data_IF_462410435386
#
_entry.id   IF_462410435386
#
_cell.length_a   1.000
_cell.length_b   1.000
_cell.length_c   1.000
_cell.angle_alpha   90.00
_cell.angle_beta   90.00
_cell.angle_gamma   90.00
#
_symmetry.space_group_name_H-M   'P 1'
#
loop_
_entity.id
_entity.type
_entity.pdbx_description
1 polymer ?
#
# COMPACT_ATOMS: atom_id res chain seq x y z
N UNK A 1 38.67 35.96 -22.66
CA UNK A 1 38.82 35.23 -21.26
C UNK A 1 37.74 34.72 -20.77
N UNK A 2 37.37 33.80 -21.19
CA UNK A 2 36.03 32.57 -20.85
C UNK A 2 36.17 31.97 -19.98
N UNK A 3 34.63 32.39 -18.94
CA UNK A 3 35.00 31.66 -17.44
C UNK A 3 34.91 30.32 -17.55
N UNK A 4 35.28 29.71 -16.83
CA UNK A 4 35.71 28.14 -16.62
C UNK A 4 34.30 27.30 -16.50
N UNK A 5 34.11 26.05 -17.55
CA UNK A 5 32.82 25.12 -17.03
C UNK A 5 32.98 24.83 -15.62
N UNK A 6 31.75 25.37 -14.88
CA UNK A 6 31.45 24.74 -13.71
C UNK A 6 32.04 23.23 -13.76
N UNK A 7 32.25 22.29 -11.98
CA UNK A 7 32.04 20.73 -12.39
C UNK A 7 30.84 20.33 -12.10
N UNK A 8 30.68 19.39 -13.07
CA UNK A 8 29.04 18.56 -13.00
C UNK A 8 28.66 17.85 -11.88
N UNK A 9 27.72 18.25 -11.25
CA UNK A 9 27.14 17.77 -9.56
C UNK A 9 26.49 16.60 -9.52
N UNK A 10 26.27 16.05 -10.98
CA UNK A 10 25.82 14.72 -11.20
C UNK A 10 26.95 13.69 -11.34
N UNK A 11 27.65 13.23 -11.30
CA UNK A 11 28.90 12.44 -10.73
C UNK A 11 29.10 11.87 -9.53
N UNK A 12 28.31 12.69 -8.68
CA UNK A 12 28.36 11.25 -7.12
C UNK A 12 26.84 10.38 -7.24
N UNK A 13 26.26 10.32 -7.77
CA UNK A 13 24.44 9.58 -7.70
C UNK A 13 25.10 8.30 -8.65
N UNK A 14 26.03 8.39 -9.36
CA UNK A 14 26.28 6.73 -10.17
C UNK A 14 27.46 5.74 -9.36
N UNK A 15 28.13 6.32 -8.49
CA UNK A 15 28.91 5.55 -7.50
C UNK A 15 28.59 4.46 -6.30
N UNK A 16 26.94 4.45 -6.43
CA UNK A 16 26.59 3.47 -5.81
C UNK A 16 25.32 2.66 -6.34
N UNK A 17 25.30 2.25 -7.55
CA UNK A 17 24.59 1.84 -8.24
C UNK A 17 26.20 0.13 -8.08
N UNK A 18 26.66 0.11 -7.43
CA UNK A 18 27.92 -1.33 -7.14
C UNK A 18 27.07 -2.33 -6.58
N UNK A 19 26.36 -3.18 -7.47
CA UNK A 19 26.06 -4.26 -7.86
C UNK A 19 26.18 -5.28 -6.70
N UNK A 20 24.61 -5.77 -6.67
CA UNK A 20 24.18 -7.07 -6.06
C UNK A 20 23.81 -7.46 -7.66
N UNK A 21 24.55 -8.11 -8.08
CA UNK A 21 24.05 -8.63 -9.45
C UNK A 21 22.77 -9.78 -9.68
N UNK A 22 21.93 -9.43 -10.52
CA UNK A 22 20.19 -9.87 -10.15
C UNK A 22 19.60 -9.49 -9.12
N UNK A 23 19.40 -8.06 -8.82
CA UNK A 23 18.73 -6.85 -7.89
C UNK A 23 18.11 -6.48 -8.51
N UNK A 24 16.60 -6.34 -8.55
CA UNK A 24 15.64 -5.81 -9.35
C UNK A 24 15.24 -4.59 -8.53
N UNK A 25 15.24 -3.11 -9.40
CA UNK A 25 14.88 -1.81 -8.74
C UNK A 25 13.21 -1.59 -8.69
N UNK A 26 13.06 -1.87 -7.53
CA UNK A 26 11.37 -1.84 -7.22
C UNK A 26 11.11 -0.54 -6.55
N UNK A 27 11.64 -0.12 -5.67
CA UNK A 27 10.93 1.25 -5.19
C UNK A 27 12.30 2.39 -5.39
N UNK A 28 12.51 3.35 -5.09
CA UNK A 28 13.43 4.92 -4.98
C UNK A 28 14.51 3.93 -3.62
N UNK A 29 15.71 3.88 -3.95
CA UNK A 29 16.39 3.52 -2.56
C UNK A 29 16.37 1.91 -2.24
N UNK A 30 15.39 1.24 -2.64
CA UNK A 30 14.87 -0.10 -2.47
C UNK A 30 15.15 -1.18 -3.89
N UNK A 31 16.35 -1.84 -3.53
CA UNK A 31 16.62 -2.78 -4.21
C UNK A 31 16.11 -4.09 -3.96
N UNK A 32 15.71 -5.01 -4.85
CA UNK A 32 15.22 -6.67 -4.21
C UNK A 32 15.85 -7.73 -5.14
N UNK A 33 16.25 -8.62 -4.22
CA UNK A 33 17.02 -9.59 -4.97
C UNK A 33 16.42 -10.26 -6.02
N UNK A 34 16.48 -10.74 -7.02
CA UNK A 34 15.66 -12.13 -7.94
C UNK A 34 15.41 -13.33 -7.25
N UNK A 35 16.29 -13.68 -5.93
CA UNK A 35 16.44 -15.04 -5.40
C UNK A 35 15.09 -14.67 -4.45
N UNK A 36 14.88 -13.21 -3.96
CA UNK A 36 13.29 -13.10 -3.62
C UNK A 36 11.81 -13.35 -4.07
N UNK A 37 11.99 -13.01 -5.71
CA UNK A 37 11.28 -12.60 -6.18
C UNK A 37 10.74 -14.28 -7.35
N UNK A 38 9.53 -14.56 -6.72
CA UNK A 38 9.39 -16.10 -7.01
C UNK A 38 8.30 -15.29 -8.14
N UNK A 39 8.61 -16.15 -9.22
CA UNK A 39 7.36 -16.49 -10.25
C UNK A 39 7.36 -17.94 -10.63
N UNK A 40 5.84 -17.88 -10.91
CA UNK A 40 5.50 -18.85 -11.29
C UNK A 40 4.11 -18.69 -12.43
N UNK A 41 3.80 -19.60 -13.52
CA UNK A 41 3.34 -19.16 -14.96
C UNK A 41 2.11 -19.91 -15.32
N UNK A 42 1.03 -19.36 -15.10
CA UNK A 42 0.02 -20.82 -14.76
C UNK A 42 -1.02 -20.26 -16.58
N UNK A 43 -1.91 -20.91 -16.71
CA UNK A 43 -2.85 -20.94 -18.12
C UNK A 43 -3.97 -19.76 -17.31
N UNK A 44 -4.10 -18.27 -17.95
CA UNK A 44 -5.10 -17.52 -17.90
C UNK A 44 -6.56 -18.30 -17.65
N UNK A 45 -7.39 -17.69 -17.37
CA UNK A 45 -8.79 -18.63 -16.80
C UNK A 45 -9.72 -17.93 -17.46
N UNK A 46 -9.75 -17.70 -18.95
CA UNK A 46 -11.20 -17.12 -19.57
C UNK A 46 -11.94 -18.07 -19.81
N UNK A 47 -13.10 -17.94 -20.51
CA UNK A 47 -14.38 -18.42 -20.93
C UNK A 47 -13.97 -18.55 -22.48
N UNK A 48 -13.49 -19.52 -23.24
CA UNK A 48 -14.04 -19.35 -24.60
C UNK A 48 -12.84 -18.86 -25.35
N UNK A 49 -12.05 -19.63 -26.79
CA UNK A 49 -11.35 -19.18 -27.62
C UNK A 49 -10.63 -20.14 -28.03
N UNK A 50 -10.65 -20.57 -29.20
CA UNK A 50 -8.94 -21.60 -29.46
C UNK A 50 -7.30 -21.47 -29.17
N UNK A 51 -6.83 -19.92 -28.62
CA UNK A 51 -6.12 -20.13 -28.68
C UNK A 51 -5.30 -19.29 -26.77
N UNK A 52 -7.01 -19.27 -26.53
CA UNK A 52 -6.75 -19.45 -24.65
C UNK A 52 -6.03 -20.54 -23.86
N UNK A 53 -6.41 -21.92 -24.91
CA UNK A 53 -5.28 -23.16 -24.02
C UNK A 53 -4.11 -23.67 -24.60
N UNK A 54 -3.45 -22.68 -24.83
CA UNK A 54 -2.39 -23.21 -25.17
C UNK A 54 -0.61 -22.53 -24.84
N UNK A 55 -1.27 -21.29 -24.21
CA UNK A 55 0.10 -20.35 -23.56
C UNK A 55 -0.03 -19.70 -22.05
N UNK A 56 0.88 -20.84 -21.23
CA UNK A 56 0.58 -19.99 -20.29
C UNK A 56 1.02 -18.76 -19.84
N UNK A 57 0.09 -17.53 -19.65
CA UNK A 57 0.40 -16.25 -20.05
C UNK A 57 0.19 -16.18 -18.38
N UNK A 58 -0.69 -16.07 -17.74
CA UNK A 58 -0.72 -15.64 -16.24
C UNK A 58 0.37 -15.77 -15.76
N UNK A 59 0.99 -14.70 -14.78
CA UNK A 59 2.34 -14.71 -14.22
C UNK A 59 1.86 -14.83 -12.51
N UNK A 60 2.21 -15.50 -11.74
CA UNK A 60 2.23 -15.28 -10.44
C UNK A 60 3.54 -14.55 -9.64
N UNK A 61 3.09 -13.72 -8.62
CA UNK A 61 4.62 -13.33 -8.28
C UNK A 61 4.06 -13.63 -6.55
N UNK A 62 5.15 -14.18 -5.97
CA UNK A 62 5.28 -14.64 -4.37
C UNK A 62 6.45 -14.26 -3.95
N UNK A 63 6.38 -12.85 -2.82
CA UNK A 63 7.29 -12.36 -2.35
C UNK A 63 6.98 -12.38 -0.87
N UNK A 64 8.01 -13.36 0.35
CA UNK A 64 8.12 -13.22 1.32
C UNK A 64 8.49 -11.68 2.15
N UNK A 65 7.45 -11.13 2.72
CA UNK A 65 7.81 -9.46 3.03
C UNK A 65 8.83 -9.85 3.72
N UNK A 66 9.09 -10.84 5.35
CA UNK A 66 10.50 -10.70 5.89
C UNK A 66 11.67 -10.67 5.10
N UNK A 67 11.78 -11.19 3.97
CA UNK A 67 12.97 -11.29 3.18
C UNK A 67 12.83 -9.67 2.48
N UNK A 68 11.88 -8.97 2.17
CA UNK A 68 12.23 -7.91 1.33
C UNK A 68 13.06 -6.75 2.75
N UNK A 69 14.28 -5.73 1.91
CA UNK A 69 15.27 -5.09 2.73
C UNK A 69 14.74 -3.95 2.78
N UNK A 70 13.46 -3.92 4.00
CA UNK A 70 12.70 -2.66 4.15
C UNK A 70 12.22 -2.59 5.88
N UNK A 71 12.34 -1.45 5.89
CA UNK A 71 12.16 -1.20 7.81
C UNK A 71 11.02 -1.82 8.03
N UNK A 72 11.06 -2.43 9.38
CA UNK A 72 9.97 -3.31 10.25
C UNK A 72 8.87 -2.47 9.90
N UNK A 73 8.65 -0.76 10.21
CA UNK A 73 7.46 -0.09 9.72
C UNK A 73 6.66 -0.34 8.45
N UNK A 74 7.64 -0.46 7.54
CA UNK A 74 7.15 -0.23 6.20
C UNK A 74 6.36 -1.49 5.48
N UNK A 75 7.44 -2.73 6.09
CA UNK A 75 6.73 -4.38 6.24
C UNK A 75 5.51 -4.34 6.89
N UNK A 76 5.48 -3.87 7.94
CA UNK A 76 4.06 -3.97 8.71
C UNK A 76 3.08 -3.11 7.70
N UNK A 77 3.11 -1.79 7.77
CA UNK A 77 2.39 -1.34 6.52
C UNK A 77 1.59 -2.24 5.49
N UNK A 78 2.91 -2.99 4.69
CA UNK A 78 3.33 -3.40 3.45
C UNK A 78 1.90 -4.60 3.87
N UNK A 79 1.81 -5.46 4.89
CA UNK A 79 1.15 -6.19 5.52
C UNK A 79 -0.43 -5.79 5.21
N UNK A 80 -0.61 -4.96 5.54
CA UNK A 80 -1.51 -4.39 6.10
C UNK A 80 -1.94 -3.59 4.57
N UNK A 81 -1.52 -2.97 3.64
CA UNK A 81 -2.06 -3.00 2.19
C UNK A 81 -2.18 -4.23 1.54
N UNK A 82 -1.71 -5.01 1.91
CA UNK A 82 -1.39 -6.59 1.07
C UNK A 82 -2.92 -7.40 2.15
N UNK A 83 -3.31 -7.17 2.65
CA UNK A 83 -3.76 -8.25 3.55
C UNK A 83 -4.45 -9.15 2.34
N UNK A 84 -5.68 -8.47 1.56
CA UNK A 84 -6.40 -9.44 0.87
C UNK A 84 -5.57 -10.51 -0.08
N UNK A 85 -4.25 -10.11 -0.30
CA UNK A 85 -3.19 -10.73 -1.08
C UNK A 85 -2.03 -11.80 -0.55
N UNK A 86 -2.53 -11.73 0.66
CA UNK A 86 -1.62 -12.22 2.29
C UNK A 86 -1.75 -13.76 2.02
N UNK A 87 -0.66 -14.53 2.26
CA UNK A 87 -1.09 -16.28 2.32
C UNK A 87 0.06 -16.28 3.49
N UNK A 88 -0.06 -17.41 4.40
CA UNK A 88 0.48 -18.38 5.10
C UNK A 88 1.09 -17.64 6.67
N UNK A 89 0.38 -15.92 6.44
CA UNK A 89 0.50 -15.43 7.92
C UNK A 89 0.14 -15.05 8.70
N UNK A 90 0.21 -15.10 10.24
CA UNK A 90 -0.59 -15.70 11.45
C UNK A 90 -0.55 -13.89 11.76
N UNK A 91 -1.80 -13.53 13.01
CA UNK A 91 -2.03 -12.57 13.40
C UNK A 91 -1.76 -12.66 14.95
N UNK A 92 -0.92 -11.77 15.26
CA UNK A 92 -0.35 -11.75 16.57
C UNK A 92 -0.76 -10.72 17.06
N UNK A 93 -1.05 -10.16 18.67
CA UNK A 93 -0.97 -9.60 19.36
C UNK A 93 -0.07 -8.62 20.02
N UNK A 94 -0.04 -7.29 19.60
CA UNK A 94 1.17 -6.90 20.64
C UNK A 94 0.82 -6.41 22.19
N UNK A 95 1.72 -6.61 22.93
CA UNK A 95 1.39 -5.91 24.29
C UNK A 95 0.35 -4.71 24.27
N UNK A 96 0.13 -3.99 23.82
CA UNK A 96 -1.04 -3.13 23.61
C UNK A 96 -2.17 -3.82 22.84
N UNK A 97 -2.20 -4.65 22.93
CA UNK A 97 -3.54 -6.14 22.42
C UNK A 97 -3.90 -5.27 20.68
N UNK A 98 -3.09 -4.67 20.53
CA UNK A 98 -2.73 -4.28 18.81
C UNK A 98 -2.78 -5.66 17.76
N UNK A 99 -3.49 -6.14 16.78
CA UNK A 99 -3.25 -7.08 15.97
C UNK A 99 -2.35 -6.66 14.87
N UNK A 100 -1.28 -7.46 14.91
CA UNK A 100 -0.61 -7.27 13.21
C UNK A 100 -0.16 -8.63 12.88
N UNK A 101 -0.28 -8.72 11.34
CA UNK A 101 0.88 -9.70 10.57
C UNK A 101 1.85 -9.81 10.59
N UNK A 102 2.06 -11.48 10.97
CA UNK A 102 3.18 -11.78 10.88
C UNK A 102 3.53 -12.95 9.96
N UNK A 103 5.47 -12.97 9.34
CA UNK A 103 5.32 -13.91 8.30
C UNK A 103 4.80 -13.91 7.37
N UNK A 104 4.25 -14.79 6.71
CA UNK A 104 3.66 -14.20 5.23
C UNK A 104 4.37 -14.17 3.94
N UNK A 105 4.04 -14.66 2.87
CA UNK A 105 4.02 -14.29 2.02
C UNK A 105 2.56 -13.47 0.51
N UNK A 106 3.24 -11.98 -0.03
CA UNK A 106 2.46 -11.35 -0.32
C UNK A 106 2.14 -12.39 -1.88
N UNK A 107 1.10 -12.64 -2.72
CA UNK A 107 0.92 -13.51 -3.90
C UNK A 107 0.12 -12.36 -4.78
N UNK A 108 0.96 -11.81 -6.05
CA UNK A 108 0.46 -11.17 -6.71
C UNK A 108 0.19 -12.03 -8.17
N UNK A 109 -1.30 -11.69 -9.05
CA UNK A 109 -1.36 -12.36 -10.13
C UNK A 109 -1.96 -11.43 -11.12
N UNK A 110 -1.10 -11.36 -12.54
CA UNK A 110 -1.35 -10.90 -13.51
C UNK A 110 -1.73 -11.21 -14.63
N UNK A 111 -2.90 -11.70 -14.91
CA UNK A 111 -3.12 -11.86 -16.43
C UNK A 111 -4.21 -11.45 -17.46
N UNK A 112 -3.53 -10.11 -17.64
CA UNK A 112 -4.42 -8.35 -18.02
C UNK A 112 -3.64 -8.73 -19.73
N UNK A 113 -2.50 -9.47 -20.15
CA UNK A 113 -2.05 -9.68 -21.13
C UNK A 113 -2.01 -10.85 -22.12
N UNK A 114 -1.84 -11.11 -23.60
CA UNK A 114 -1.39 -12.29 -23.65
C UNK A 114 -0.20 -12.64 -23.98
N UNK A 115 0.74 -11.83 -23.22
CA UNK A 115 2.48 -12.21 -23.49
C UNK A 115 2.86 -12.38 -21.76
N UNK A 116 3.46 -13.14 -21.57
CA UNK A 116 4.16 -14.05 -20.24
C UNK A 116 5.10 -12.67 -19.33
N UNK A 117 6.02 -12.26 -20.44
CA UNK A 117 6.92 -11.01 -20.10
C UNK A 117 6.07 -9.94 -19.75
N UNK A 118 4.97 -9.61 -20.57
CA UNK A 118 4.16 -7.80 -19.72
C UNK A 118 3.67 -8.49 -18.60
N UNK A 119 2.80 -9.48 -18.57
CA UNK A 119 2.28 -10.38 -17.18
C UNK A 119 2.80 -9.90 -16.13
N UNK A 120 4.44 -10.50 -16.50
CA UNK A 120 5.25 -10.44 -15.45
C UNK A 120 6.06 -8.76 -15.19
N UNK A 121 6.43 -8.12 -15.98
CA UNK A 121 6.33 -6.61 -15.53
C UNK A 121 5.40 -6.26 -15.20
N UNK A 122 3.67 -6.33 -15.09
CA UNK A 122 2.67 -5.85 -15.00
C UNK A 122 2.99 -6.42 -13.04
N UNK A 123 3.52 -7.31 -12.81
CA UNK A 123 3.54 -8.22 -11.11
C UNK A 123 4.28 -7.27 -10.42
N UNK A 124 5.80 -6.95 -11.44
CA UNK A 124 6.66 -5.85 -10.51
C UNK A 124 5.93 -4.59 -10.62
N UNK A 125 4.94 -4.43 -11.10
CA UNK A 125 5.35 -2.76 -11.15
C UNK A 125 3.54 -2.99 -10.28
N UNK A 126 2.93 -3.37 -10.13
CA UNK A 126 2.06 -3.76 -8.74
C UNK A 126 2.96 -4.13 -7.38
N UNK A 127 3.60 -4.47 -7.28
CA UNK A 127 4.45 -4.76 -6.05
C UNK A 127 5.56 -3.29 -5.72
N UNK A 128 5.84 -2.99 -6.91
CA UNK A 128 6.12 -1.37 -6.88
C UNK A 128 4.92 -0.51 -6.47
N UNK A 129 4.06 -0.32 -6.49
CA UNK A 129 3.06 0.69 -6.01
C UNK A 129 2.56 0.20 -5.06
N UNK A 130 2.81 -1.08 -4.13
CA UNK A 130 2.61 -1.57 -3.02
C UNK A 130 3.84 -1.09 -2.01
N UNK A 131 5.03 -1.33 -2.30
CA UNK A 131 5.95 -0.84 -1.57
C UNK A 131 6.27 0.77 -1.81
N UNK A 132 6.10 1.56 -2.75
CA UNK A 132 5.88 3.29 -2.61
C UNK A 132 4.81 3.69 -1.94
N UNK A 133 3.38 2.84 -1.54
CA UNK A 133 2.85 3.35 -0.63
C UNK A 133 2.48 3.10 0.50
N UNK A 134 3.45 1.88 0.87
CA UNK A 134 3.95 1.03 2.47
C UNK A 134 4.81 2.44 2.71
N UNK A 135 5.64 2.99 1.85
CA UNK A 135 6.77 3.75 1.98
C UNK A 135 5.97 5.07 2.45
N UNK A 136 5.11 5.51 1.97
CA UNK A 136 4.52 6.97 1.86
C UNK A 136 3.71 7.00 3.44
N UNK A 137 4.69 7.88 3.71
CA UNK A 137 4.33 7.80 5.30
C UNK A 137 3.10 8.75 5.42
N UNK A 138 1.69 8.17 6.12
CA UNK A 138 0.41 9.06 6.55
C UNK A 138 0.49 10.00 7.25
N UNK A 139 0.33 11.50 6.18
CA UNK A 139 0.46 12.67 7.04
C UNK A 139 -0.17 12.46 7.93
N UNK A 140 0.60 12.63 9.51
CA UNK A 140 -0.44 12.80 10.79
C UNK A 140 -1.89 13.53 10.64
N UNK A 141 -2.76 13.37 10.55
CA UNK A 141 -3.77 13.93 10.81
C UNK A 141 -4.19 14.35 12.37
N UNK A 142 -3.84 15.92 12.61
CA UNK A 142 -4.12 16.42 13.82
C UNK A 142 -5.70 16.65 13.92
N UNK A 143 -6.47 15.86 14.59
CA UNK A 143 -8.20 16.36 15.47
C UNK A 143 -8.30 17.56 15.00
N UNK A 144 -8.79 18.60 14.24
CA UNK A 144 -9.39 19.72 14.18
C UNK A 144 -10.06 19.61 15.41
N UNK A 145 -9.69 20.64 16.65
CA UNK A 145 -10.51 21.03 17.58
C UNK A 145 -12.23 21.24 16.93
N UNK A 146 -13.37 21.40 17.45
CA UNK A 146 -14.76 21.55 16.74
C UNK A 146 -14.60 23.01 16.63
N UNK A 147 -14.81 24.06 15.52
CA UNK A 147 -14.77 25.39 16.26
C UNK A 147 -16.27 26.34 17.14
N UNK A 148 -15.46 27.25 17.38
CA UNK A 148 -16.50 27.89 18.54
C UNK A 148 -17.96 28.02 18.11
N UNK A 149 -17.93 28.43 16.90
CA UNK A 149 -19.24 28.56 16.25
C UNK A 149 -20.14 26.87 16.09
N UNK A 150 -19.59 25.84 15.49
CA UNK A 150 -19.87 24.73 15.59
C UNK A 150 -20.43 24.62 17.34
N UNK A 151 -19.64 25.08 18.31
CA UNK A 151 -20.24 24.70 19.58
C UNK A 151 -21.51 25.51 20.09
N UNK A 152 -20.90 26.49 19.44
CA UNK A 152 -22.23 28.26 20.06
C UNK A 152 -23.73 27.52 19.44
N UNK A 153 -23.83 26.92 17.90
CA UNK A 153 -24.71 26.39 17.50
C UNK A 153 -25.39 25.35 18.37
N UNK A 154 -24.56 24.55 18.86
CA UNK A 154 -24.63 23.15 19.38
C UNK A 154 -26.12 23.75 20.84
N UNK A 155 -25.28 24.61 21.67
CA UNK A 155 -25.68 25.07 22.70
C UNK A 155 -27.16 25.68 22.20
N UNK A 156 -27.08 26.42 21.46
CA UNK A 156 -28.35 27.36 21.16
C UNK A 156 -29.76 26.67 20.58
N UNK A 157 -29.18 25.05 19.69
CA UNK A 157 -29.75 24.42 19.59
C UNK A 157 -30.52 23.49 20.78
N UNK A 158 -29.42 23.02 21.40
CA UNK A 158 -29.89 22.36 22.90
C UNK A 158 -30.88 23.07 23.36
N UNK A 159 -31.09 24.50 23.63
CA UNK A 159 -32.03 25.35 24.18
C UNK A 159 -32.96 25.30 23.97
N UNK A 160 -33.02 25.82 22.43
CA UNK A 160 -34.02 25.71 21.76
C UNK A 160 -35.04 24.88 21.66
N UNK A 161 -34.30 23.30 21.64
CA UNK A 161 -35.39 21.90 21.89
C UNK A 161 -35.58 22.02 23.16
N UNK A 162 -34.97 22.26 23.93
CA UNK A 162 -35.22 22.07 25.55
C UNK A 162 -36.59 23.46 25.98
N UNK A 163 -36.72 24.15 25.44
CA UNK A 163 -37.68 25.43 25.07
C UNK A 163 -38.99 24.61 24.48
N UNK A 164 -39.12 24.19 23.55
CA UNK A 164 -40.17 23.68 22.73
C UNK A 164 -40.55 22.16 23.59
N UNK A 165 -39.86 21.53 24.15
CA UNK A 165 -40.09 20.42 24.53
C UNK A 165 -41.10 20.43 26.05
N UNK A 166 -40.47 21.77 26.81
CA UNK A 166 -41.10 22.46 27.73
C UNK A 166 -42.48 22.74 27.39
N UNK A 167 -42.66 23.79 26.43
CA UNK A 167 -43.68 24.13 25.91
C UNK A 167 -45.19 22.88 25.36
N UNK A 168 -44.44 21.69 25.23
CA UNK A 168 -45.19 20.62 24.44
C UNK A 168 -45.74 19.91 25.95
N UNK A 169 -45.28 19.75 27.14
CA UNK A 169 -45.60 19.62 28.24
C UNK A 169 -46.07 19.84 28.85
N UNK A 170 -46.38 21.21 28.72
CA UNK A 170 -47.60 22.14 29.62
C UNK A 170 -48.68 22.11 28.47
N UNK A 171 -48.70 22.14 27.59
CA UNK A 171 -50.18 22.21 26.20
C UNK A 171 -50.95 20.65 26.61
N UNK A 172 -50.73 20.03 27.61
CA UNK A 172 -51.52 18.68 27.64
C UNK A 172 -52.54 18.79 29.04
N UNK A 173 -52.29 19.43 29.77
CA UNK A 173 -53.81 19.83 30.81
C UNK A 173 -54.68 20.49 30.68
N UNK A 174 -55.28 20.11 29.46
CA UNK A 174 -56.60 21.04 29.34
C UNK A 174 -57.63 20.28 28.88
#
# INVERSE_FOLDING_TARGET
>A
MAPAPKPDRDAHRQARDAAIPGGEQIAPGVRVPAAVLRFSFARSSGPGGQNVNKVSTKAELRVSVDDLPLPARVRARLRRLAASRFVGGEVVADETGREHLTGGEVVLVCDEHRSQSRNKSECLDRLRELIVAAMAEPKIRRATRPTRGSTERRIAEKKSRGEIKRGRARGGES
#
